data_IF_694439122874
#
_entry.id   IF_694439122874
#
_cell.length_a   1.000
_cell.length_b   1.000
_cell.length_c   1.000
_cell.angle_alpha   90.00
_cell.angle_beta   90.00
_cell.angle_gamma   90.00
#
_symmetry.space_group_name_H-M   'P 1'
#
loop_
_entity.id
_entity.type
_entity.pdbx_description
1 polymer ?
#
# COMPACT_ATOMS: atom_id res chain seq x y z
N UNK A 1 5.36 45.65 13.08
CA UNK A 1 6.44 44.83 14.02
C UNK A 1 6.81 43.88 12.96
N UNK A 2 8.09 44.76 12.50
CA UNK A 2 8.90 44.20 11.23
C UNK A 2 9.52 42.81 11.79
N UNK A 3 9.79 41.87 11.05
CA UNK A 3 10.88 40.33 11.09
C UNK A 3 12.20 40.67 10.21
N UNK A 4 13.18 41.04 10.28
CA UNK A 4 14.22 40.52 9.73
C UNK A 4 14.70 39.38 9.53
N UNK A 5 15.25 39.18 8.24
CA UNK A 5 15.59 37.87 8.29
C UNK A 5 17.41 37.67 7.67
N UNK A 6 18.29 37.19 8.74
CA UNK A 6 19.38 37.02 8.73
C UNK A 6 19.54 35.78 8.61
N UNK A 7 20.45 35.48 7.52
CA UNK A 7 21.29 34.28 7.57
C UNK A 7 22.51 33.84 6.79
N UNK A 8 23.42 34.13 7.05
CA UNK A 8 24.77 34.26 6.48
C UNK A 8 25.22 32.92 5.88
N UNK A 9 25.66 33.28 4.61
CA UNK A 9 26.56 32.31 3.66
C UNK A 9 28.04 32.02 4.50
N UNK A 10 27.91 30.85 4.60
CA UNK A 10 29.82 29.85 4.42
C UNK A 10 29.85 29.70 3.46
N UNK A 11 30.99 29.57 2.36
CA UNK A 11 31.95 28.68 1.82
C UNK A 11 32.64 28.03 2.48
N UNK A 12 33.32 27.10 1.97
CA UNK A 12 34.28 26.40 2.55
C UNK A 12 34.98 25.96 1.02
N UNK A 13 36.17 25.73 1.04
CA UNK A 13 36.75 25.87 -0.01
C UNK A 13 38.10 24.13 -0.24
N UNK A 14 38.50 23.95 -0.86
CA UNK A 14 39.06 22.88 -1.17
C UNK A 14 40.07 22.50 -0.10
N UNK A 15 40.83 21.10 -0.58
CA UNK A 15 41.71 20.52 -0.91
C UNK A 15 41.85 18.92 -1.67
N UNK A 16 42.10 18.90 -2.27
CA UNK A 16 42.87 18.11 -3.88
C UNK A 16 43.94 17.17 -3.16
N UNK A 17 44.05 15.64 -3.01
CA UNK A 17 45.53 15.42 -2.74
C UNK A 17 45.46 14.35 -3.71
N UNK A 18 46.48 14.01 -4.62
CA UNK A 18 46.81 13.49 -5.16
C UNK A 18 48.08 12.61 -4.44
N UNK A 19 48.15 11.26 -4.80
CA UNK A 19 49.02 10.48 -4.41
C UNK A 19 49.30 9.17 -5.15
N UNK A 20 50.50 9.36 -5.98
CA UNK A 20 50.94 8.36 -7.30
C UNK A 20 51.78 7.46 -5.92
N UNK A 21 51.49 6.05 -7.11
CA UNK A 21 52.42 4.98 -7.11
C UNK A 21 53.53 4.43 -5.88
N UNK A 22 54.15 3.20 -5.40
CA UNK A 22 54.52 2.22 -6.57
C UNK A 22 54.09 0.85 -7.22
N UNK A 23 54.49 0.46 -8.37
CA UNK A 23 55.04 -0.64 -9.20
C UNK A 23 55.82 -1.66 -8.60
N UNK A 24 55.50 -2.50 -8.13
CA UNK A 24 56.24 -3.86 -8.16
C UNK A 24 57.23 -4.61 -9.34
N UNK A 25 57.89 -4.89 -9.59
CA UNK A 25 58.56 -5.23 -10.60
C UNK A 25 58.29 -6.70 -10.81
N UNK A 26 58.08 -7.48 -11.54
CA UNK A 26 57.96 -8.95 -11.55
C UNK A 26 58.92 -9.96 -11.67
N UNK A 27 59.12 -11.31 -11.28
CA UNK A 27 59.58 -12.12 -11.00
C UNK A 27 59.62 -13.01 -12.37
N UNK A 28 60.65 -13.54 -12.88
CA UNK A 28 60.08 -14.48 -14.28
C UNK A 28 60.48 -16.01 -13.38
N UNK A 29 58.87 -16.22 -13.67
CA UNK A 29 58.59 -18.21 -13.78
C UNK A 29 58.47 -18.73 -14.37
N UNK A 30 59.46 -20.13 -14.35
CA UNK A 30 60.05 -20.58 -15.44
C UNK A 30 58.33 -21.46 -15.98
N UNK A 31 58.50 -21.19 -17.18
CA UNK A 31 57.23 -22.25 -17.66
C UNK A 31 56.95 -24.18 -17.91
N UNK A 32 56.71 -24.61 -16.65
CA UNK A 32 56.79 -25.79 -17.27
C UNK A 32 55.91 -26.49 -18.27
N UNK A 33 55.29 -26.84 -19.02
CA UNK A 33 54.56 -27.69 -19.86
C UNK A 33 53.34 -28.50 -19.04
N UNK A 34 52.42 -27.74 -18.43
CA UNK A 34 51.07 -28.81 -17.98
C UNK A 34 50.22 -28.77 -19.02
N UNK A 35 50.57 -30.47 -19.21
CA UNK A 35 49.15 -31.16 -19.76
C UNK A 35 47.95 -30.80 -19.51
N UNK A 36 47.63 -30.30 -20.92
CA UNK A 36 46.32 -29.73 -21.05
C UNK A 36 44.49 -30.92 -20.92
N UNK A 37 44.71 -31.13 -19.85
CA UNK A 37 43.25 -32.69 -19.91
C UNK A 37 41.70 -31.40 -20.17
N UNK A 38 41.79 -31.21 -21.37
CA UNK A 38 40.48 -30.34 -21.86
C UNK A 38 39.10 -30.74 -20.66
N UNK A 39 39.00 -30.33 -19.54
CA UNK A 39 37.90 -30.94 -18.84
C UNK A 39 36.24 -30.37 -19.59
N UNK A 40 35.34 -30.83 -19.76
CA UNK A 40 34.58 -30.55 -20.64
C UNK A 40 33.71 -29.06 -20.21
N UNK A 41 33.81 -28.19 -21.09
CA UNK A 41 32.93 -26.79 -20.64
C UNK A 41 31.74 -27.26 -20.13
N UNK A 42 31.90 -26.79 -18.97
CA UNK A 42 30.32 -26.78 -18.08
C UNK A 42 29.41 -26.05 -18.85
N UNK A 43 28.10 -25.92 -19.17
CA UNK A 43 27.16 -25.40 -19.85
C UNK A 43 26.88 -24.07 -18.39
N UNK A 44 27.53 -23.30 -18.65
CA UNK A 44 26.96 -22.25 -17.51
C UNK A 44 25.55 -22.06 -18.06
N UNK A 45 24.48 -22.73 -17.54
CA UNK A 45 23.36 -22.31 -17.60
C UNK A 45 22.83 -20.79 -17.09
N UNK A 46 22.78 -20.03 -18.08
CA UNK A 46 22.34 -18.77 -17.44
C UNK A 46 20.78 -18.60 -16.98
N UNK A 47 21.20 -17.84 -15.70
CA UNK A 47 20.23 -18.40 -14.88
C UNK A 47 18.98 -16.87 -15.38
N UNK A 48 17.72 -17.42 -15.52
CA UNK A 48 16.87 -16.90 -16.14
C UNK A 48 16.37 -15.74 -15.36
N UNK A 49 16.55 -14.13 -16.24
CA UNK A 49 16.17 -13.15 -15.57
C UNK A 49 15.09 -13.06 -15.42
N UNK A 50 14.73 -12.37 -13.44
CA UNK A 50 13.76 -11.96 -13.16
C UNK A 50 12.60 -11.00 -13.93
N UNK A 51 11.64 -10.91 -13.99
CA UNK A 51 11.09 -10.00 -14.86
C UNK A 51 9.98 -9.58 -14.07
N UNK A 52 9.99 -9.58 -12.22
CA UNK A 52 8.66 -8.55 -11.28
C UNK A 52 9.68 -8.68 -10.31
N UNK A 53 8.82 -7.55 -9.43
CA UNK A 53 9.08 -7.70 -8.18
C UNK A 53 7.98 -8.33 -7.05
N UNK A 54 8.00 -7.80 -6.20
CA UNK A 54 7.14 -8.70 -5.13
C UNK A 54 6.95 -8.19 -4.44
N UNK A 55 5.44 -7.39 -4.14
CA UNK A 55 4.76 -6.61 -2.89
C UNK A 55 4.24 -7.73 -1.96
N UNK A 56 4.42 -7.62 -0.86
CA UNK A 56 3.85 -8.40 0.68
C UNK A 56 1.71 -7.73 0.72
N UNK A 57 0.82 -8.62 0.85
CA UNK A 57 0.11 -8.55 0.96
C UNK A 57 -0.49 -8.00 2.45
N UNK A 58 0.35 -8.59 3.10
CA UNK A 58 -0.20 -8.25 4.95
C UNK A 58 1.61 -8.33 5.28
N UNK A 59 1.86 -8.04 7.22
CA UNK A 59 2.99 -8.04 7.52
C UNK A 59 3.28 -9.95 7.52
N UNK A 60 4.61 -10.30 6.81
CA UNK A 60 5.10 -11.22 6.70
C UNK A 60 6.22 -11.67 6.94
N UNK A 61 6.85 -12.64 7.28
CA UNK A 61 8.27 -13.45 7.54
C UNK A 61 8.46 -13.48 6.90
N UNK A 62 10.14 -13.19 6.59
CA UNK A 62 11.42 -13.73 5.75
C UNK A 62 12.17 -14.39 6.46
N UNK A 63 12.70 -15.67 6.12
CA UNK A 63 13.34 -17.19 6.46
C UNK A 63 14.60 -17.08 6.21
N UNK A 64 15.74 -17.35 6.54
CA UNK A 64 17.00 -17.93 5.96
C UNK A 64 16.54 -18.67 5.03
N UNK A 65 16.47 -20.40 5.40
CA UNK A 65 16.09 -21.11 4.16
C UNK A 65 14.44 -20.77 3.35
N UNK A 66 14.47 -21.83 2.32
CA UNK A 66 13.28 -22.45 1.95
C UNK A 66 12.33 -22.98 2.72
N UNK A 67 13.27 -24.15 3.81
CA UNK A 67 11.88 -24.55 4.30
C UNK A 67 11.44 -23.80 5.52
N UNK A 68 11.87 -22.56 5.75
CA UNK A 68 11.09 -21.99 6.95
C UNK A 68 11.69 -22.33 8.12
N UNK A 69 13.18 -22.46 8.25
CA UNK A 69 13.62 -22.53 9.37
C UNK A 69 13.45 -21.70 10.84
N UNK A 70 14.46 -20.55 10.16
CA UNK A 70 14.85 -19.20 10.64
C UNK A 70 13.90 -18.38 10.26
N UNK A 71 13.65 -17.33 11.56
CA UNK A 71 13.07 -16.01 11.00
C UNK A 71 14.24 -15.13 11.34
N UNK A 72 14.59 -14.41 9.74
CA UNK A 72 15.15 -13.57 9.50
C UNK A 72 15.14 -12.42 9.65
N UNK A 73 13.66 -11.62 9.67
CA UNK A 73 13.23 -10.61 9.48
C UNK A 73 11.62 -10.72 9.65
N UNK A 74 10.73 -9.35 9.81
CA UNK A 74 9.61 -9.03 9.51
C UNK A 74 9.70 -7.82 8.35
N UNK A 75 8.69 -8.36 7.47
CA UNK A 75 8.38 -7.41 6.59
C UNK A 75 6.90 -6.74 6.74
N UNK A 76 6.68 -5.26 6.58
CA UNK A 76 5.36 -4.88 6.73
C UNK A 76 4.54 -5.06 5.36
N UNK A 77 2.87 -4.96 5.66
CA UNK A 77 2.15 -4.79 4.34
C UNK A 77 2.81 -3.68 3.38
N UNK A 78 2.41 -4.36 2.49
CA UNK A 78 2.55 -3.01 1.06
C UNK A 78 4.37 -2.79 0.75
N UNK A 79 5.12 -3.73 1.41
CA UNK A 79 6.59 -3.41 0.93
C UNK A 79 7.09 -4.50 -0.29
N UNK A 80 7.54 -3.62 -1.56
CA UNK A 80 8.19 -4.24 -2.27
C UNK A 80 9.59 -4.40 -2.62
N UNK A 81 9.67 -5.94 -2.65
CA UNK A 81 11.31 -6.59 -2.14
C UNK A 81 11.21 -6.49 -3.90
N UNK A 82 12.85 -6.83 -4.51
CA UNK A 82 13.58 -7.66 -5.22
C UNK A 82 12.92 -9.28 -5.29
N UNK A 83 12.74 -9.96 -6.38
CA UNK A 83 12.72 -10.90 -6.46
C UNK A 83 14.58 -11.40 -7.05
N UNK A 84 14.64 -12.49 -6.57
CA UNK A 84 15.70 -13.19 -6.63
C UNK A 84 16.35 -14.65 -7.84
N UNK A 85 14.98 -14.67 -7.65
CA UNK A 85 14.82 -15.91 -8.26
C UNK A 85 13.43 -16.19 -8.99
N UNK A 86 12.96 -16.37 -10.07
CA UNK A 86 11.55 -16.59 -10.99
C UNK A 86 11.28 -17.84 -9.90
N UNK A 87 12.02 -18.94 -10.07
CA UNK A 87 11.39 -20.53 -9.32
C UNK A 87 11.55 -20.07 -7.74
N UNK A 88 10.55 -20.69 -7.59
CA UNK A 88 9.62 -20.94 -5.90
C UNK A 88 10.55 -22.50 -5.51
N UNK A 89 11.36 -22.19 -4.07
CA UNK A 89 11.38 -23.54 -3.83
C UNK A 89 10.47 -23.75 -2.40
N UNK A 90 10.16 -24.86 -2.15
CA UNK A 90 8.95 -25.01 -1.15
C UNK A 90 7.94 -24.10 -0.80
N UNK A 91 7.63 -23.83 -1.75
CA UNK A 91 6.06 -22.15 -2.10
C UNK A 91 7.06 -21.18 -1.77
N UNK A 92 7.77 -20.90 -1.43
CA UNK A 92 8.93 -19.46 -1.28
C UNK A 92 9.50 -18.84 -2.27
N UNK A 93 9.33 -17.33 -2.67
CA UNK A 93 10.54 -16.86 -2.96
C UNK A 93 11.48 -16.21 -2.15
N UNK A 94 12.85 -16.76 -3.61
CA UNK A 94 14.18 -15.77 -2.80
C UNK A 94 14.10 -14.34 -2.98
N UNK A 95 14.09 -13.46 -1.99
CA UNK A 95 14.18 -12.07 -2.33
C UNK A 95 15.07 -11.36 -1.81
N UNK A 96 15.43 -9.90 -1.68
CA UNK A 96 16.28 -9.55 -1.31
C UNK A 96 14.99 -7.98 -0.42
N UNK A 97 15.50 -7.83 0.86
CA UNK A 97 14.84 -6.97 1.49
C UNK A 97 15.88 -6.29 2.68
N UNK A 98 15.87 -4.94 2.22
CA UNK A 98 16.84 -4.23 2.85
C UNK A 98 18.34 -4.96 3.29
N UNK A 99 18.82 -5.14 1.47
CA UNK A 99 20.06 -5.69 1.44
C UNK A 99 19.88 -7.03 1.94
N UNK A 100 19.51 -7.43 2.67
CA UNK A 100 19.36 -8.96 3.01
C UNK A 100 18.56 -9.97 2.24
N UNK A 101 18.96 -10.86 2.00
CA UNK A 101 18.76 -11.98 0.90
C UNK A 101 17.68 -12.97 2.17
N UNK A 102 16.69 -13.47 1.68
CA UNK A 102 16.04 -14.63 2.36
C UNK A 102 15.29 -15.18 1.81
N UNK A 103 13.85 -15.58 2.07
CA UNK A 103 12.82 -16.52 1.52
C UNK A 103 11.45 -16.33 1.90
N UNK A 104 10.35 -15.96 1.56
CA UNK A 104 9.10 -15.23 2.05
C UNK A 104 8.05 -16.43 1.16
N UNK A 105 6.99 -17.21 2.00
CA UNK A 105 5.85 -17.63 1.29
C UNK A 105 4.68 -16.75 0.13
N UNK A 106 5.02 -17.72 -0.90
CA UNK A 106 4.03 -17.12 -2.22
C UNK A 106 2.74 -16.56 -1.68
N UNK A 107 2.18 -17.00 -0.51
CA UNK A 107 1.02 -16.72 -0.55
C UNK A 107 0.75 -15.43 0.07
N UNK A 108 2.14 -15.15 1.09
CA UNK A 108 1.69 -13.99 1.16
C UNK A 108 2.57 -12.80 0.18
N UNK A 109 2.72 -12.66 -0.65
CA UNK A 109 3.25 -11.58 -1.90
C UNK A 109 2.12 -11.46 -2.86
N UNK A 110 2.50 -10.61 -3.50
CA UNK A 110 1.86 -10.19 -5.02
C UNK A 110 3.20 -10.21 -5.55
N UNK A 111 2.88 -10.76 -7.45
CA UNK A 111 4.06 -10.29 -8.25
C UNK A 111 3.89 -9.16 -8.73
N UNK A 112 4.57 -7.84 -8.95
CA UNK A 112 4.13 -6.31 -9.83
C UNK A 112 5.37 -5.90 -10.46
N UNK A 113 4.68 -5.45 -11.52
CA UNK A 113 5.82 -4.60 -12.77
C UNK A 113 7.37 -4.73 -11.65
N UNK A 114 8.71 -4.69 -12.60
CA UNK A 114 10.00 -4.25 -12.12
C UNK A 114 9.49 -3.04 -12.28
N UNK A 115 9.21 -2.16 -12.72
CA UNK A 115 9.10 -0.89 -12.65
C UNK A 115 8.37 -0.33 -11.17
N UNK A 116 8.25 -0.93 -10.76
CA UNK A 116 7.05 -0.42 -9.26
C UNK A 116 8.40 -0.29 -8.24
N UNK A 117 8.54 1.01 -7.46
CA UNK A 117 9.48 1.16 -6.66
C UNK A 117 9.80 0.36 -5.45
N UNK A 118 11.21 0.19 -5.15
CA UNK A 118 11.58 -0.72 -3.89
C UNK A 118 10.84 -0.49 -2.92
N UNK A 119 10.63 -0.87 -1.55
CA UNK A 119 9.89 -0.17 -0.78
C UNK A 119 8.53 -0.57 0.02
N UNK A 120 8.60 0.78 0.85
CA UNK A 120 6.97 0.64 1.76
C UNK A 120 6.10 1.95 0.62
N UNK A 121 4.68 1.24 0.19
CA UNK A 121 4.17 1.98 -0.19
C UNK A 121 3.47 3.82 0.35
N UNK A 122 3.45 4.24 -0.22
CA UNK A 122 2.90 5.47 0.40
C UNK A 122 1.88 5.42 1.40
N UNK A 123 1.48 5.99 2.60
CA UNK A 123 0.11 5.74 2.78
C UNK A 123 -1.36 6.20 2.03
N UNK A 124 -1.13 7.09 0.99
CA UNK A 124 -2.06 7.50 0.27
C UNK A 124 -2.21 6.45 -0.68
N UNK A 125 -0.76 5.98 -1.56
CA UNK A 125 -0.67 4.22 -2.39
C UNK A 125 -1.82 3.26 -1.38
N UNK A 126 -1.20 2.32 -0.53
CA UNK A 126 -2.03 1.38 0.49
C UNK A 126 -3.67 2.06 0.06
N UNK A 127 -3.42 3.13 0.34
CA UNK A 127 -5.21 3.33 0.55
C UNK A 127 -5.82 3.38 -1.06
N UNK A 128 -5.30 3.49 -1.72
CA UNK A 128 -5.54 3.90 -3.24
C UNK A 128 -5.61 2.24 -3.69
N UNK A 129 -4.45 1.71 -3.25
CA UNK A 129 -4.14 -0.07 -3.60
C UNK A 129 -5.82 -0.93 -2.87
N UNK A 130 -6.14 -0.69 -1.76
CA UNK A 130 -7.43 -1.04 -0.67
C UNK A 130 -8.71 -0.88 -1.86
N UNK A 131 -8.68 0.66 -2.13
CA UNK A 131 -9.90 0.68 -3.02
C UNK A 131 -10.14 0.75 -3.90
N UNK A 132 -8.94 0.55 -4.71
CA UNK A 132 -8.77 0.35 -6.38
C UNK A 132 -9.59 -0.87 -6.63
N UNK A 133 -10.89 -1.87 -6.26
CA UNK A 133 -11.91 -2.35 -7.10
C UNK A 133 -13.10 -1.45 -7.04
N UNK A 134 -13.23 -0.41 -6.78
CA UNK A 134 -14.46 0.22 -6.67
C UNK A 134 -13.99 1.64 -7.15
N UNK A 135 -13.17 2.10 -6.47
CA UNK A 135 -12.64 3.85 -6.97
C UNK A 135 -11.53 3.91 -7.26
N UNK A 136 -11.57 3.13 -8.70
CA UNK A 136 -10.38 3.07 -9.77
C UNK A 136 -10.14 4.47 -10.07
N UNK A 137 -9.03 5.09 -10.29
CA UNK A 137 -8.48 6.50 -10.79
C UNK A 137 -9.04 7.28 -10.42
N UNK A 138 -9.53 7.14 -9.05
CA UNK A 138 -9.87 8.12 -7.64
C UNK A 138 -8.78 8.91 -7.44
N UNK A 139 -7.93 10.42 -7.23
CA UNK A 139 -6.95 10.37 -6.45
C UNK A 139 -7.30 10.62 -4.83
N UNK A 140 -6.15 10.33 -4.40
CA UNK A 140 -6.05 9.71 -3.14
C UNK A 140 -5.08 10.70 -2.53
N UNK A 141 -5.16 11.28 -1.50
CA UNK A 141 -4.05 12.14 -0.67
C UNK A 141 -4.16 11.93 0.68
N UNK A 142 -2.94 12.53 1.67
CA UNK A 142 -3.12 12.34 3.19
C UNK A 142 -2.58 13.23 3.79
N UNK A 143 -3.77 13.44 4.98
CA UNK A 143 -3.08 15.00 5.82
C UNK A 143 -2.82 14.19 7.49
N UNK A 144 -2.29 14.98 8.01
CA UNK A 144 -2.03 15.09 9.50
C UNK A 144 -3.12 14.93 10.59
N UNK A 145 -4.52 15.42 10.18
CA UNK A 145 -5.64 16.15 10.98
C UNK A 145 -6.67 14.95 10.76
N UNK A 146 -7.69 14.61 11.40
CA UNK A 146 -7.95 13.77 11.53
C UNK A 146 -9.34 13.61 11.23
N UNK A 147 -9.49 14.15 10.12
CA UNK A 147 -10.67 14.49 8.94
C UNK A 147 -10.51 13.44 7.94
N UNK A 148 -11.21 12.66 7.58
CA UNK A 148 -11.70 11.94 6.35
C UNK A 148 -13.15 12.83 5.55
N UNK A 149 -12.33 12.79 4.42
CA UNK A 149 -13.80 13.30 3.44
C UNK A 149 -12.93 12.73 1.75
N UNK A 150 -14.38 12.34 1.04
CA UNK A 150 -14.62 12.49 -0.73
C UNK A 150 -15.14 13.87 -0.33
N UNK A 151 -14.25 14.25 -1.69
CA UNK A 151 -14.96 15.66 -2.67
C UNK A 151 -15.14 15.32 -3.65
N UNK A 152 -16.33 15.49 -4.44
CA UNK A 152 -16.66 15.38 -5.67
C UNK A 152 -17.29 16.05 -6.35
N UNK A 153 -17.57 16.90 -7.31
CA UNK A 153 -17.96 18.45 -7.93
C UNK A 153 -19.13 17.93 -9.26
N UNK A 154 -19.81 18.40 -9.59
CA UNK A 154 -20.66 18.49 -10.30
C UNK A 154 -20.39 17.75 -11.82
N UNK A 155 -19.18 18.33 -11.80
CA UNK A 155 -18.34 18.24 -13.29
C UNK A 155 -17.66 16.15 -13.50
N UNK A 156 -18.44 15.61 -12.66
CA UNK A 156 -17.61 14.16 -12.36
C UNK A 156 -16.23 14.09 -11.54
N UNK A 157 -15.60 15.18 -11.68
CA UNK A 157 -14.60 15.04 -10.76
C UNK A 157 -14.54 14.37 -9.35
N UNK A 158 -13.80 13.67 -8.79
CA UNK A 158 -13.64 13.13 -7.70
C UNK A 158 -12.57 13.17 -6.14
N UNK A 159 -11.69 13.16 -5.30
CA UNK A 159 -10.62 13.02 -4.87
C UNK A 159 -11.28 12.52 -3.16
N UNK A 160 -10.41 11.67 -2.35
CA UNK A 160 -10.53 11.00 -1.58
C UNK A 160 -8.93 11.55 -0.44
N UNK A 161 -9.62 12.23 0.02
CA UNK A 161 -8.95 12.74 1.64
C UNK A 161 -8.60 11.88 2.72
N UNK A 162 -7.68 11.45 3.03
CA UNK A 162 -7.68 10.26 4.66
C UNK A 162 -6.37 10.69 5.51
N UNK A 163 -7.18 10.78 6.40
CA UNK A 163 -6.41 10.98 7.91
C UNK A 163 -5.42 9.77 8.10
N UNK A 164 -3.67 10.44 8.56
CA UNK A 164 -3.22 9.35 8.63
C UNK A 164 -2.96 8.79 10.17
N UNK A 165 -3.99 9.45 10.63
CA UNK A 165 -4.02 9.46 12.42
C UNK A 165 -5.75 9.09 13.07
N UNK A 166 -5.85 8.40 13.77
CA UNK A 166 -6.69 7.90 14.42
C UNK A 166 -6.55 8.06 16.11
N UNK A 167 -7.63 8.97 16.87
CA UNK A 167 -7.06 9.04 18.40
C UNK A 167 -5.88 9.58 18.81
N UNK A 168 -4.87 10.69 17.93
CA UNK A 168 -3.33 11.39 18.03
C UNK A 168 -2.21 10.25 18.12
N UNK A 169 -3.15 8.71 17.00
CA UNK A 169 -1.77 8.17 16.89
C UNK A 169 -1.85 7.57 15.44
N UNK A 170 -0.54 7.38 15.20
CA UNK A 170 -0.34 6.93 13.81
C UNK A 170 -1.40 5.58 13.33
N UNK A 171 -1.81 5.43 12.19
CA UNK A 171 -2.43 4.75 11.89
C UNK A 171 -2.12 3.91 10.66
N UNK A 172 -2.41 2.58 10.85
CA UNK A 172 -1.69 1.86 9.69
C UNK A 172 -2.45 1.26 8.48
N UNK A 173 -2.24 1.90 7.15
CA UNK A 173 -3.42 2.35 5.81
C UNK A 173 -4.25 0.63 6.05
N UNK A 174 -3.57 -0.33 6.64
CA UNK A 174 -4.47 -1.90 6.15
C UNK A 174 -4.69 -1.85 7.70
N UNK A 175 -4.97 -1.34 8.12
CA UNK A 175 -5.46 -1.26 10.09
C UNK A 175 -7.43 -1.53 9.25
N UNK A 176 -7.77 -2.17 10.14
CA UNK A 176 -9.35 -2.84 9.90
C UNK A 176 -9.96 -0.95 9.88
N UNK A 177 -9.85 -0.64 11.08
CA UNK A 177 -10.38 0.96 10.98
C UNK A 177 -10.09 1.71 9.83
N UNK A 178 -8.66 1.85 9.37
CA UNK A 178 -8.34 2.84 8.34
C UNK A 178 -9.00 2.18 6.77
N UNK A 179 -9.13 0.98 6.62
CA UNK A 179 -9.61 0.43 5.48
C UNK A 179 -11.26 0.62 5.53
N UNK A 180 -11.59 0.59 6.70
CA UNK A 180 -13.45 0.95 6.62
C UNK A 180 -13.33 2.52 6.49
N UNK A 181 -12.52 3.29 7.26
CA UNK A 181 -12.41 4.88 6.40
C UNK A 181 -11.93 5.26 4.91
N UNK A 182 -11.44 4.19 4.63
CA UNK A 182 -11.19 4.02 2.78
C UNK A 182 -12.46 3.78 2.39
N UNK A 183 -12.96 2.82 2.79
CA UNK A 183 -14.36 1.78 1.73
C UNK A 183 -15.46 3.29 1.79
N UNK A 184 -15.50 3.89 3.25
CA UNK A 184 -16.82 5.05 3.65
C UNK A 184 -15.94 5.80 2.51
N UNK A 185 -15.30 6.55 2.56
CA UNK A 185 -15.38 7.70 1.40
C UNK A 185 -15.05 7.06 0.37
N UNK A 186 -14.74 5.95 -0.60
CA UNK A 186 -15.00 5.46 -1.72
C UNK A 186 -16.26 5.10 -1.74
N UNK A 187 -17.56 5.31 -0.86
CA UNK A 187 -19.03 4.82 -1.00
C UNK A 187 -19.18 6.34 -1.22
N UNK A 188 -19.07 7.68 -0.79
CA UNK A 188 -19.43 8.67 -1.31
C UNK A 188 -19.13 8.69 -2.61
N UNK A 189 -17.74 8.70 -2.73
CA UNK A 189 -18.09 8.55 -4.49
C UNK A 189 -18.48 7.89 -5.43
N UNK A 190 -19.00 6.61 -4.83
CA UNK A 190 -19.96 5.69 -5.67
C UNK A 190 -21.30 6.08 -5.59
N UNK A 191 -21.69 6.75 -4.47
CA UNK A 191 -23.36 7.54 -4.53
C UNK A 191 -23.08 8.36 -5.41
N UNK A 192 -22.36 9.43 -5.60
CA UNK A 192 -22.49 10.59 -6.40
C UNK A 192 -22.66 9.92 -7.78
N UNK A 193 -21.32 8.97 -8.06
CA UNK A 193 -21.44 8.35 -9.51
C UNK A 193 -22.81 7.76 -10.10
N UNK A 194 -23.03 7.03 -9.60
CA UNK A 194 -25.02 6.57 -9.81
C UNK A 194 -26.06 7.16 -9.81
N UNK A 195 -25.94 8.78 -8.96
CA UNK A 195 -26.68 9.54 -9.83
C UNK A 195 -26.21 11.02 -10.75
N UNK A 196 -25.31 10.41 -11.53
CA UNK A 196 -24.82 11.51 -12.30
C UNK A 196 -24.08 12.86 -11.77
N UNK A 197 -23.86 12.65 -10.89
CA UNK A 197 -23.23 13.63 -9.77
C UNK A 197 -24.44 14.67 -9.43
N UNK A 198 -25.83 14.10 -9.81
CA UNK A 198 -26.86 14.67 -8.91
C UNK A 198 -27.13 14.99 -7.57
N UNK A 199 -26.20 15.73 -6.72
CA UNK A 199 -26.45 15.61 -5.31
C UNK A 199 -28.10 15.73 -4.96
N UNK A 200 -29.02 16.72 -5.37
CA UNK A 200 -30.15 16.52 -4.97
C UNK A 200 -30.61 15.09 -4.99
N UNK A 201 -30.87 14.46 -6.21
CA UNK A 201 -31.36 13.10 -6.43
C UNK A 201 -30.91 12.53 -5.38
N UNK A 202 -29.30 12.10 -5.25
CA UNK A 202 -29.28 11.51 -4.76
C UNK A 202 -29.17 10.90 -3.20
N UNK A 203 -29.42 12.85 -3.06
CA UNK A 203 -29.84 12.61 -0.90
C UNK A 203 -31.50 12.27 -1.15
N UNK A 204 -32.14 12.71 -2.25
CA UNK A 204 -33.17 12.46 -2.11
C UNK A 204 -33.46 11.05 -2.10
N UNK A 205 -33.00 9.93 -2.92
CA UNK A 205 -33.02 8.47 -2.69
C UNK A 205 -32.90 8.01 -1.69
N UNK A 206 -31.41 8.41 -0.82
CA UNK A 206 -31.08 8.33 0.32
C UNK A 206 -31.74 7.80 1.33
N UNK A 207 -32.92 9.46 1.40
CA UNK A 207 -34.08 9.67 2.58
C UNK A 207 -35.02 8.85 2.01
N UNK A 208 -35.47 7.94 1.27
CA UNK A 208 -36.36 6.87 0.99
C UNK A 208 -35.92 5.58 1.51
N UNK A 209 -34.80 5.39 1.73
CA UNK A 209 -34.07 4.31 2.32
C UNK A 209 -33.87 4.49 3.86
N UNK A 210 -33.56 5.94 4.02
CA UNK A 210 -33.61 5.91 5.97
C UNK A 210 -34.51 7.51 6.09
N UNK A 211 -35.97 7.31 6.04
CA UNK A 211 -36.61 7.74 6.70
C UNK A 211 -36.42 8.30 7.99
N UNK A 212 -35.86 7.76 9.13
CA UNK A 212 -35.58 8.10 10.36
C UNK A 212 -33.90 8.24 10.28
N UNK A 213 -33.69 9.58 10.05
CA UNK A 213 -32.06 9.32 10.29
C UNK A 213 -31.88 9.06 11.47
N UNK A 214 -30.42 8.36 11.62
CA UNK A 214 -30.27 8.11 13.40
C UNK A 214 -29.61 9.54 13.83
N UNK A 215 -29.54 9.77 14.78
CA UNK A 215 -29.67 11.20 15.69
C UNK A 215 -28.40 11.66 15.25
N UNK A 216 -27.24 10.84 14.72
CA UNK A 216 -26.02 11.34 14.57
C UNK A 216 -25.34 11.08 13.26
N UNK A 217 -26.10 10.45 12.11
CA UNK A 217 -26.08 10.35 10.80
C UNK A 217 -26.91 11.01 9.83
N UNK A 218 -26.52 11.56 8.83
CA UNK A 218 -27.71 11.84 7.51
C UNK A 218 -27.20 10.56 7.28
N UNK A 219 -28.90 10.44 6.10
CA UNK A 219 -28.96 8.95 5.33
C UNK A 219 -27.95 8.67 4.08
N UNK A 220 -27.62 10.09 4.03
CA UNK A 220 -26.29 9.76 3.02
C UNK A 220 -24.71 8.85 3.76
N UNK A 221 -24.73 9.35 5.07
CA UNK A 221 -23.42 9.00 5.46
C UNK A 221 -23.69 7.35 5.96
N UNK A 222 -24.79 7.40 6.52
CA UNK A 222 -24.84 5.90 6.96
C UNK A 222 -25.27 4.95 5.82
N UNK A 223 -25.73 5.56 4.89
CA UNK A 223 -25.99 4.40 3.07
C UNK A 223 -23.86 4.47 2.88
N UNK A 224 -23.70 5.25 2.64
CA UNK A 224 -21.53 5.48 2.76
C UNK A 224 -21.33 4.07 3.54
N UNK A 225 -21.92 4.16 5.02
CA UNK A 225 -21.47 3.00 5.74
C UNK A 225 -21.79 1.57 5.31
N UNK A 226 -23.11 1.45 4.49
CA UNK A 226 -23.48 0.49 4.18
C UNK A 226 -22.80 -0.11 2.89
N UNK A 227 -22.17 0.46 2.05
CA UNK A 227 -21.97 0.42 0.95
C UNK A 227 -20.21 -0.58 1.54
N UNK A 228 -20.09 0.60 2.81
CA UNK A 228 -18.34 0.28 3.31
C UNK A 228 -18.66 -1.45 3.23
N UNK A 229 -19.46 -1.85 4.14
CA UNK A 229 -20.10 -3.07 5.07
C UNK A 229 -19.90 -3.83 3.55
N UNK A 230 -20.95 -3.64 2.76
CA UNK A 230 -20.81 -4.72 1.05
C UNK A 230 -19.18 -4.71 0.73
N UNK A 231 -18.36 -4.01 0.82
CA UNK A 231 -17.50 -3.82 0.16
C UNK A 231 -16.46 -4.79 1.04
N UNK A 232 -17.47 -5.22 2.46
CA UNK A 232 -16.08 -5.93 3.43
C UNK A 232 -15.84 -5.04 4.41
N UNK A 233 -15.75 -4.40 5.03
CA UNK A 233 -14.81 -3.38 6.10
C UNK A 233 -15.45 -4.36 7.40
N UNK A 234 -14.96 -4.25 7.92
CA UNK A 234 -14.67 -4.31 9.28
C UNK A 234 -15.13 -3.17 9.91
N UNK A 235 -16.10 -2.35 10.41
CA UNK A 235 -16.54 -1.20 11.12
C UNK A 235 -16.03 -1.12 12.77
N UNK A 236 -16.03 -2.18 13.55
CA UNK A 236 -15.66 -2.33 14.85
C UNK A 236 -14.65 -3.56 15.06
N UNK A 237 -14.01 -3.38 16.25
CA UNK A 237 -12.75 -3.95 16.37
C UNK A 237 -11.63 -3.25 17.71
N UNK A 238 -10.59 -3.67 17.68
CA UNK A 238 -9.44 -2.84 18.87
C UNK A 238 -8.38 -1.84 17.41
N UNK A 239 -8.24 -1.17 18.06
CA UNK A 239 -7.47 -0.14 17.85
C UNK A 239 -5.77 -0.45 18.34
N UNK A 240 -6.22 -0.69 19.37
CA UNK A 240 -5.19 -1.45 20.77
C UNK A 240 -5.17 -2.17 21.58
N UNK A 241 -4.36 -2.49 22.70
CA UNK A 241 -4.78 -3.47 23.73
C UNK A 241 -6.23 -3.27 24.29
N UNK A 242 -5.88 -1.98 24.51
CA UNK A 242 -7.10 -1.11 25.53
C UNK A 242 -8.44 -0.10 24.75
N UNK A 243 -8.05 0.08 23.59
CA UNK A 243 -8.90 1.05 23.06
C UNK A 243 -9.72 0.28 21.72
N UNK A 244 -10.84 0.38 21.95
CA UNK A 244 -11.96 -0.50 21.01
C UNK A 244 -12.22 0.75 19.72
N UNK A 245 -12.77 0.84 18.70
CA UNK A 245 -12.81 1.58 17.71
C UNK A 245 -14.22 1.61 17.03
N UNK A 246 -15.27 2.09 16.69
CA UNK A 246 -16.27 2.18 15.63
C UNK A 246 -15.90 2.96 14.55
N UNK A 247 -16.20 2.67 13.23
CA UNK A 247 -15.63 2.94 12.49
C UNK A 247 -17.23 3.99 11.54
N UNK A 248 -17.64 5.39 10.92
CA UNK A 248 -18.44 5.33 10.51
C UNK A 248 -19.27 6.38 11.37
N UNK A 249 -20.41 6.26 11.66
CA UNK A 249 -21.94 6.81 12.00
C UNK A 249 -22.77 6.20 12.47
N UNK A 250 -22.23 4.74 13.32
CA UNK A 250 -22.72 3.84 14.09
C UNK A 250 -24.19 3.28 13.16
N UNK A 251 -24.37 2.02 13.93
CA UNK A 251 -25.39 1.13 13.23
C UNK A 251 -25.40 0.29 12.30
N UNK A 252 -25.83 -0.95 12.69
CA UNK A 252 -26.07 -2.21 11.29
C UNK A 252 -27.57 -1.43 10.64
N UNK A 253 -26.79 -2.14 9.09
CA UNK A 253 -27.22 -2.04 8.20
C UNK A 253 -28.83 -2.91 7.51
N UNK A 254 -29.61 -2.71 8.54
CA UNK A 254 -30.79 -3.73 7.75
C UNK A 254 -30.90 -4.28 6.54
N UNK A 255 -31.70 -5.24 6.34
CA UNK A 255 -31.84 -5.93 5.38
C UNK A 255 -31.91 -4.79 3.90
N UNK A 256 -33.26 -4.17 3.89
CA UNK A 256 -33.40 -3.22 3.13
C UNK A 256 -31.81 -1.95 2.26
N UNK A 257 -31.62 -1.49 4.01
CA UNK A 257 -30.41 -0.88 3.27
C UNK A 257 -29.68 -1.28 2.88
N UNK A 258 -28.68 -2.56 2.90
CA UNK A 258 -28.07 -3.92 2.73
C UNK A 258 -27.90 -3.77 1.27
N UNK A 259 -29.68 -3.78 0.92
CA UNK A 259 -29.82 -4.44 -0.78
C UNK A 259 -29.75 -2.94 -1.49
N UNK A 260 -30.10 -1.74 -0.94
CA UNK A 260 -30.01 -1.06 -1.82
C UNK A 260 -28.09 -0.03 -1.84
N UNK A 261 -27.18 -0.54 -0.63
CA UNK A 261 -26.36 -0.13 -0.94
C UNK A 261 -25.23 -1.21 -1.84
N UNK A 262 -25.75 -2.66 -1.87
CA UNK A 262 -25.61 -3.15 -3.00
C UNK A 262 -25.74 -2.94 -4.39
N UNK A 263 -27.08 -2.18 -4.19
CA UNK A 263 -27.11 -1.42 -5.92
C UNK A 263 -26.41 -0.63 -6.03
N UNK A 264 -25.77 0.30 -5.14
CA UNK A 264 -25.26 1.39 -5.56
C UNK A 264 -23.43 0.95 -5.90
N UNK A 265 -23.31 -0.17 -5.25
CA UNK A 265 -21.95 -0.52 -5.33
C UNK A 265 -21.88 -1.54 -7.16
N UNK A 266 -22.85 -2.03 -7.53
CA UNK A 266 -23.21 -2.66 -8.83
C UNK A 266 -23.52 -1.17 -9.73
N UNK A 267 -22.92 -0.25 -9.29
CA UNK A 267 -23.51 0.79 -10.62
C UNK A 267 -24.86 1.66 -10.64
N UNK A 268 -25.74 0.65 -9.91
CA UNK A 268 -27.39 1.59 -9.93
C UNK A 268 -28.08 1.94 -8.88
N UNK A 269 -28.51 2.94 -9.50
CA UNK A 269 -29.35 3.90 -8.78
C UNK A 269 -30.53 3.20 -7.69
N UNK A 270 -30.93 3.20 -6.58
CA UNK A 270 -31.69 2.79 -5.45
C UNK A 270 -33.13 2.46 -5.85
#
# INVERSE_FOLDING_TARGET
>A
MSATPRTLALAFVSTVALLLAPTAAAAPAMSAPAATTALPAAKVATAKKVTFRLQTKAKTVMYTSAKGSKKRATIPADYTMKAKSATLKNSRYKVTYKGKTGWVKKSKVSKVSVKTKIGKLSWAGSAKKNIKRWCKGVPVTTKKETTNYAQVSSNGTARIVLSRTAFGKKLDPNHALAVATQYHECAHVLQYRVYNYDFRAAEKAMKKVYPKPLKHASSFEHMADCIADAMGAKREGKLTGSMTYIAGYGGDCSKKQMKAAKKILAGKRI
#
